data_IF_298949416820
#
_entry.id   IF_298949416820
#
_cell.length_a   1.000
_cell.length_b   1.000
_cell.length_c   1.000
_cell.angle_alpha   90.00
_cell.angle_beta   90.00
_cell.angle_gamma   90.00
#
_symmetry.space_group_name_H-M   'P 1'
#
loop_
_entity.id
_entity.type
_entity.pdbx_description
1 polymer ?
#
# COMPACT_ATOMS: atom_id res chain seq x y z
N UNK A 1 71.46 10.57 1.16
CA UNK A 1 71.89 11.73 1.96
C UNK A 1 72.67 12.89 0.47
N UNK A 2 72.68 13.90 0.68
CA UNK A 2 73.15 14.89 0.05
C UNK A 2 73.49 14.62 -1.88
N UNK A 3 73.19 15.86 -2.40
CA UNK A 3 73.79 16.41 -3.27
C UNK A 3 75.04 16.97 -3.27
N UNK A 4 75.89 17.48 -4.33
CA UNK A 4 76.32 18.71 -4.49
C UNK A 4 75.70 19.18 -6.55
N UNK A 5 75.80 20.33 -6.83
CA UNK A 5 75.58 21.80 -6.97
C UNK A 5 75.59 21.86 -7.97
N UNK A 6 74.58 23.00 -8.49
CA UNK A 6 74.35 24.00 -10.13
C UNK A 6 75.76 25.20 -10.00
N UNK A 7 75.50 26.00 -11.27
CA UNK A 7 75.07 26.93 -11.40
C UNK A 7 74.86 27.27 -12.96
N UNK A 8 73.97 28.02 -13.09
CA UNK A 8 73.80 29.15 -14.08
C UNK A 8 72.66 29.40 -14.61
N UNK A 9 71.46 29.83 -14.28
CA UNK A 9 71.41 31.65 -14.74
C UNK A 9 71.54 32.75 -15.83
N UNK A 10 69.84 32.69 -16.39
CA UNK A 10 70.08 33.93 -17.82
C UNK A 10 68.89 34.71 -17.06
N UNK A 11 68.76 35.89 -17.44
CA UNK A 11 68.34 37.17 -17.21
C UNK A 11 67.10 37.43 -18.10
N UNK A 12 66.38 37.86 -17.35
CA UNK A 12 65.25 39.02 -18.12
C UNK A 12 65.91 40.50 -18.68
N UNK A 13 65.19 40.79 -19.27
CA UNK A 13 64.77 42.40 -19.42
C UNK A 13 63.01 42.87 -19.32
N UNK A 14 62.81 43.89 -18.77
CA UNK A 14 61.17 44.15 -19.00
C UNK A 14 61.64 45.70 -19.17
N UNK A 15 60.55 46.23 -19.71
CA UNK A 15 60.04 47.64 -20.19
C UNK A 15 59.21 48.07 -21.28
N UNK A 16 58.73 48.82 -21.99
CA UNK A 16 57.25 50.04 -20.98
C UNK A 16 56.81 50.36 -22.25
N UNK A 17 55.83 51.29 -21.47
CA UNK A 17 55.10 52.32 -21.54
C UNK A 17 53.91 52.71 -22.75
N UNK A 18 52.51 52.79 -22.14
CA UNK A 18 51.73 53.56 -22.74
C UNK A 18 52.05 54.74 -23.58
N UNK A 19 50.80 55.68 -24.07
CA UNK A 19 50.41 57.03 -23.52
C UNK A 19 49.04 56.97 -23.72
N UNK A 20 47.49 57.31 -23.21
CA UNK A 20 47.88 58.66 -22.12
C UNK A 20 46.89 59.90 -23.54
N UNK A 21 46.22 60.43 -22.62
CA UNK A 21 44.84 61.71 -22.34
C UNK A 21 43.65 61.84 -23.13
N UNK A 22 42.40 62.61 -22.54
CA UNK A 22 42.35 63.32 -21.76
C UNK A 22 41.39 64.52 -21.84
N UNK A 23 40.55 64.50 -20.92
CA UNK A 23 39.61 65.89 -21.07
C UNK A 23 38.06 65.91 -21.73
N UNK A 24 37.25 66.53 -20.93
CA UNK A 24 36.94 66.92 -19.29
C UNK A 24 35.52 67.18 -19.60
N UNK A 25 35.21 67.53 -18.35
CA UNK A 25 33.65 67.67 -17.63
C UNK A 25 32.83 68.80 -18.53
N UNK A 26 31.72 69.34 -17.83
CA UNK A 26 30.78 69.45 -16.94
C UNK A 26 29.65 69.17 -16.35
N UNK A 27 29.41 69.29 -15.20
CA UNK A 27 28.04 69.39 -14.42
C UNK A 27 26.53 68.92 -14.45
N UNK A 28 25.65 69.30 -13.26
CA UNK A 28 24.86 69.77 -12.17
C UNK A 28 23.64 68.41 -12.86
N UNK A 29 22.75 68.47 -11.61
CA UNK A 29 22.93 68.46 -10.51
C UNK A 29 21.69 67.55 -9.75
N UNK A 30 21.31 67.23 -8.32
CA UNK A 30 20.48 66.79 -7.57
C UNK A 30 20.43 65.29 -7.15
N UNK A 31 20.92 65.27 -6.36
CA UNK A 31 20.52 65.40 -4.83
C UNK A 31 19.28 64.01 -4.60
N UNK A 32 19.28 63.25 -3.70
CA UNK A 32 19.37 63.34 -2.11
C UNK A 32 19.46 61.91 -1.35
N UNK A 33 20.44 61.99 -0.69
CA UNK A 33 21.21 60.83 0.11
C UNK A 33 19.81 60.03 1.19
N UNK A 34 20.81 59.09 1.65
CA UNK A 34 19.75 57.76 2.55
C UNK A 34 20.56 57.65 4.31
N UNK A 35 19.47 57.45 4.72
CA UNK A 35 19.97 56.68 6.31
C UNK A 35 19.35 55.54 6.79
N UNK A 36 20.20 54.63 7.07
CA UNK A 36 20.40 53.43 8.08
C UNK A 36 19.68 53.40 9.75
N UNK A 37 19.59 51.97 9.95
CA UNK A 37 18.53 51.43 10.98
C UNK A 37 18.94 52.18 12.57
N UNK A 38 18.33 52.02 13.65
CA UNK A 38 17.98 51.60 14.94
C UNK A 38 16.94 50.79 15.53
N UNK A 39 17.77 49.89 16.33
CA UNK A 39 17.55 49.69 17.71
C UNK A 39 15.88 49.32 18.42
N UNK A 40 15.78 48.88 18.74
CA UNK A 40 14.89 48.07 20.51
C UNK A 40 14.03 49.31 20.91
N UNK A 41 12.86 48.51 21.19
CA UNK A 41 12.18 48.18 22.61
C UNK A 41 10.78 47.91 23.10
N UNK A 42 10.88 47.03 24.09
CA UNK A 42 10.10 46.80 25.37
C UNK A 42 8.54 46.11 25.14
N UNK A 43 9.03 45.18 26.20
CA UNK A 43 7.65 44.21 26.36
C UNK A 43 6.19 45.34 26.99
N UNK A 44 4.74 44.48 26.75
CA UNK A 44 4.06 44.59 27.68
C UNK A 44 3.01 43.14 27.79
N UNK A 45 3.41 42.62 29.20
CA UNK A 45 2.49 41.66 30.01
C UNK A 45 1.05 41.81 30.27
N UNK A 46 0.23 41.05 30.41
CA UNK A 46 -0.92 41.22 31.19
C UNK A 46 -1.58 39.53 31.17
N UNK A 47 -1.11 39.85 32.11
CA UNK A 47 -1.92 38.37 33.35
C UNK A 47 -2.65 38.71 34.08
N UNK A 48 -4.26 38.53 34.13
CA UNK A 48 -4.38 38.43 35.55
C UNK A 48 -5.81 37.20 35.17
N UNK A 49 -5.68 36.51 36.39
CA UNK A 49 -6.39 35.14 36.68
C UNK A 49 -7.88 35.32 36.88
N UNK A 50 -8.82 33.38 37.03
CA UNK A 50 -9.74 33.14 37.70
C UNK A 50 -10.80 33.91 37.62
N UNK A 51 -12.29 33.52 37.90
CA UNK A 51 -12.53 31.77 38.27
C UNK A 51 -13.49 31.16 37.41
N UNK A 52 -14.00 30.02 37.49
CA UNK A 52 -15.32 29.20 37.63
C UNK A 52 -16.80 29.36 36.83
N UNK A 53 -17.15 28.92 35.94
CA UNK A 53 -18.78 28.35 35.86
C UNK A 53 -18.83 27.95 34.17
N UNK A 54 -18.56 26.60 34.27
CA UNK A 54 -19.90 25.21 34.05
C UNK A 54 -21.09 25.56 32.70
N UNK A 55 -21.03 24.56 32.07
CA UNK A 55 -22.29 24.24 31.05
C UNK A 55 -23.02 25.18 30.24
N UNK A 56 -23.35 24.47 28.85
CA UNK A 56 -23.65 24.83 27.68
C UNK A 56 -23.21 24.67 26.64
N UNK A 57 -24.13 23.28 26.61
CA UNK A 57 -23.78 22.30 24.98
C UNK A 57 -24.41 22.82 24.13
N UNK A 58 -24.14 23.99 22.67
CA UNK A 58 -25.52 23.61 21.60
C UNK A 58 -25.26 23.04 20.33
N UNK A 59 -25.64 22.44 19.96
CA UNK A 59 -25.52 21.55 18.50
C UNK A 59 -26.40 22.80 17.04
N UNK A 60 -25.70 23.31 16.39
CA UNK A 60 -26.36 23.58 15.22
C UNK A 60 -25.38 24.31 14.69
N UNK A 61 -24.60 24.07 13.13
CA UNK A 61 -24.29 24.82 12.31
C UNK A 61 -23.20 23.54 10.92
N UNK A 62 -24.24 22.69 10.54
CA UNK A 62 -23.88 21.80 9.50
C UNK A 62 -23.39 22.67 8.28
N UNK A 63 -22.39 23.59 7.81
CA UNK A 63 -23.08 24.24 6.52
C UNK A 63 -22.10 22.97 5.44
N UNK A 64 -23.29 22.52 4.35
CA UNK A 64 -22.97 21.67 3.46
C UNK A 64 -22.17 22.30 2.45
N UNK A 65 -21.31 22.03 1.95
CA UNK A 65 -20.34 22.55 0.72
C UNK A 65 -20.70 21.61 -0.05
N UNK A 66 -21.66 21.48 -1.38
CA UNK A 66 -22.16 20.67 -2.36
C UNK A 66 -20.62 21.52 -3.38
N UNK A 67 -19.84 19.77 -3.64
CA UNK A 67 -18.85 19.75 -4.71
C UNK A 67 -18.99 18.63 -5.55
N UNK A 68 -19.51 18.59 -6.84
CA UNK A 68 -19.73 18.29 -8.19
C UNK A 68 -19.45 16.97 -8.26
N UNK A 69 -20.19 15.92 -8.98
CA UNK A 69 -19.87 14.68 -9.05
C UNK A 69 -19.64 14.49 -10.71
N UNK A 70 -18.11 14.25 -10.67
CA UNK A 70 -17.90 13.48 -11.87
C UNK A 70 -17.03 12.41 -11.89
N UNK A 71 -18.50 11.54 -12.75
CA UNK A 71 -18.34 9.93 -12.90
C UNK A 71 -17.47 9.50 -13.71
N UNK A 72 -16.21 8.73 -13.27
CA UNK A 72 -15.56 8.00 -14.02
C UNK A 72 -15.70 6.63 -13.84
N UNK A 73 -15.98 5.32 -14.36
CA UNK A 73 -16.52 4.16 -14.35
C UNK A 73 -15.14 3.62 -14.65
N UNK A 74 -15.06 3.08 -13.32
CA UNK A 74 -13.63 1.51 -13.65
C UNK A 74 -14.45 0.40 -13.52
N UNK A 75 -14.54 -0.16 -14.74
CA UNK A 75 -14.23 -1.83 -14.63
C UNK A 75 -13.12 -2.57 -14.62
N UNK A 76 -13.48 -3.71 -13.88
CA UNK A 76 -12.64 -5.16 -13.50
C UNK A 76 -11.41 -4.91 -13.21
N UNK A 77 -10.98 -5.11 -12.14
CA UNK A 77 -9.25 -5.73 -11.74
C UNK A 77 -9.24 -7.07 -11.68
N UNK A 78 -8.39 -7.53 -12.85
CA UNK A 78 -7.11 -8.40 -12.71
C UNK A 78 -7.74 -9.79 -12.73
N UNK A 79 -7.40 -10.73 -13.43
CA UNK A 79 -7.45 -12.07 -13.99
C UNK A 79 -6.03 -12.47 -14.64
N UNK A 80 -5.17 -13.21 -14.18
CA UNK A 80 -3.82 -14.00 -14.65
C UNK A 80 -4.42 -15.21 -16.21
N UNK A 81 -4.47 -14.62 -16.94
CA UNK A 81 -4.18 -15.89 -18.30
C UNK A 81 -2.73 -15.69 -18.72
N UNK A 82 -2.20 -17.35 -19.35
CA UNK A 82 -0.92 -17.59 -19.50
C UNK A 82 -1.68 -18.26 -21.40
N UNK A 83 -0.35 -18.16 -21.84
CA UNK A 83 -0.62 -17.37 -23.19
C UNK A 83 -1.11 -18.29 -24.49
N UNK A 84 -1.64 -18.04 -25.52
CA UNK A 84 -1.68 -18.26 -26.75
C UNK A 84 -2.38 -17.94 -27.81
N UNK A 85 -1.37 -17.27 -28.88
CA UNK A 85 -1.41 -18.03 -30.19
C UNK A 85 -1.59 -16.90 -31.21
N UNK A 86 -1.09 -16.74 -32.40
CA UNK A 86 -1.72 -15.40 -32.88
C UNK A 86 -3.09 -16.27 -34.21
N UNK A 87 -4.26 -14.75 -34.75
CA UNK A 87 -4.56 -14.33 -36.30
C UNK A 87 -5.84 -15.47 -36.44
N UNK A 88 -6.70 -14.68 -36.92
CA UNK A 88 -7.79 -13.73 -37.34
C UNK A 88 -9.18 -13.71 -37.75
N UNK A 89 -10.08 -13.02 -37.81
CA UNK A 89 -11.08 -12.70 -38.50
C UNK A 89 -12.18 -13.08 -38.85
N UNK A 90 -13.70 -12.55 -38.21
CA UNK A 90 -14.56 -12.32 -39.25
C UNK A 90 -15.92 -12.01 -38.20
N UNK A 91 -16.53 -10.99 -38.74
CA UNK A 91 -17.88 -10.40 -38.47
C UNK A 91 -18.79 -10.96 -38.20
N UNK A 92 -20.02 -10.48 -36.85
CA UNK A 92 -21.36 -10.14 -37.33
C UNK A 92 -22.22 -10.34 -36.26
N UNK A 93 -23.01 -9.54 -35.82
CA UNK A 93 -24.48 -9.43 -35.72
C UNK A 93 -25.33 -10.59 -34.64
N UNK A 94 -26.01 -10.13 -33.53
CA UNK A 94 -27.13 -10.36 -32.44
C UNK A 94 -27.95 -10.49 -34.01
N UNK A 95 -29.18 -10.87 -33.45
CA UNK A 95 -29.90 -10.91 -32.31
C UNK A 95 -30.34 -12.18 -31.67
N UNK A 96 -31.19 -12.67 -31.01
CA UNK A 96 -32.08 -13.18 -30.09
C UNK A 96 -32.84 -14.49 -30.12
N UNK A 97 -32.97 -15.87 -29.60
CA UNK A 97 -34.24 -16.32 -29.39
C UNK A 97 -33.40 -17.71 -28.66
N UNK A 98 -34.47 -17.28 -27.60
CA UNK A 98 -35.10 -19.17 -26.49
C UNK A 98 -34.18 -20.29 -26.63
N UNK A 99 -33.57 -20.43 -25.62
CA UNK A 99 -32.68 -21.83 -25.01
C UNK A 99 -34.13 -22.93 -25.20
N UNK A 100 -34.52 -23.57 -26.07
CA UNK A 100 -35.22 -25.09 -25.67
C UNK A 100 -34.00 -26.25 -24.82
N UNK A 101 -34.78 -27.14 -24.20
CA UNK A 101 -34.01 -28.62 -23.26
C UNK A 101 -33.58 -29.27 -24.43
N UNK A 102 -31.88 -29.57 -24.52
CA UNK A 102 -31.81 -30.78 -24.74
C UNK A 102 -30.84 -31.71 -23.99
N UNK A 103 -31.38 -32.84 -24.19
CA UNK A 103 -31.47 -34.16 -23.59
C UNK A 103 -30.17 -35.26 -24.51
N UNK A 104 -28.66 -35.60 -23.83
CA UNK A 104 -27.20 -36.10 -24.44
C UNK A 104 -27.59 -37.47 -23.73
N UNK A 105 -28.19 -38.37 -24.84
CA UNK A 105 -27.86 -39.99 -24.91
C UNK A 105 -26.38 -40.30 -25.22
N UNK A 106 -26.00 -41.22 -24.14
CA UNK A 106 -24.86 -42.09 -24.25
C UNK A 106 -24.87 -43.17 -25.37
N UNK A 107 -23.88 -43.42 -25.86
CA UNK A 107 -23.46 -44.29 -27.41
C UNK A 107 -22.65 -45.15 -26.77
N UNK A 108 -22.28 -46.39 -26.59
CA UNK A 108 -21.09 -47.20 -26.60
C UNK A 108 -20.81 -47.83 -28.23
N UNK A 109 -19.69 -48.05 -28.39
CA UNK A 109 -19.25 -48.54 -29.49
C UNK A 109 -18.24 -49.49 -28.62
N UNK A 110 -17.86 -50.83 -28.81
CA UNK A 110 -16.92 -51.90 -28.70
C UNK A 110 -16.36 -51.92 -30.34
N UNK A 111 -14.87 -52.71 -30.22
CA UNK A 111 -14.32 -53.11 -31.54
C UNK A 111 -12.91 -53.54 -30.68
N UNK A 112 -12.39 -54.68 -30.58
CA UNK A 112 -11.11 -55.26 -30.16
C UNK A 112 -10.25 -55.90 -31.86
N UNK A 113 -8.75 -55.87 -31.38
CA UNK A 113 -8.24 -56.69 -32.07
C UNK A 113 -6.20 -56.96 -31.56
N UNK A 114 -6.32 -57.86 -31.62
CA UNK A 114 -4.87 -58.35 -31.29
C UNK A 114 -4.15 -59.47 -31.51
N UNK A 115 -2.97 -59.88 -32.38
CA UNK A 115 -1.68 -59.49 -30.97
C UNK A 115 -0.46 -59.49 -31.75
N UNK A 116 0.16 -59.37 -31.11
CA UNK A 116 2.13 -60.04 -30.76
C UNK A 116 3.48 -59.94 -31.48
N UNK A 117 4.56 -59.87 -31.03
CA UNK A 117 5.15 -59.56 -29.88
C UNK A 117 6.86 -58.69 -29.91
N UNK A 118 6.74 -58.19 -28.94
CA UNK A 118 8.25 -58.44 -28.38
C UNK A 118 8.81 -57.22 -27.22
N UNK A 119 9.13 -58.16 -25.96
CA UNK A 119 9.90 -57.76 -25.55
C UNK A 119 10.45 -56.71 -24.78
N UNK A 120 10.15 -56.01 -23.56
CA UNK A 120 10.90 -55.99 -22.28
C UNK A 120 10.73 -55.04 -21.32
N UNK A 121 10.37 -55.28 -19.88
CA UNK A 121 10.62 -55.14 -18.82
C UNK A 121 9.89 -53.25 -18.68
N UNK A 122 8.61 -53.36 -17.93
CA UNK A 122 8.79 -52.70 -16.44
C UNK A 122 7.03 -52.83 -16.13
N UNK A 123 7.50 -53.26 -14.45
CA UNK A 123 6.08 -52.93 -13.50
C UNK A 123 4.81 -51.61 -13.72
N UNK A 124 3.84 -51.49 -13.88
CA UNK A 124 3.09 -50.53 -14.28
C UNK A 124 2.74 -49.83 -12.72
N UNK A 125 3.43 -49.32 -12.16
CA UNK A 125 3.02 -48.51 -10.94
C UNK A 125 1.34 -48.11 -10.46
N UNK A 126 0.52 -48.46 -9.86
CA UNK A 126 -0.56 -47.74 -10.06
C UNK A 126 -0.50 -46.22 -9.64
N UNK A 127 -1.28 -45.19 -10.43
CA UNK A 127 -1.27 -43.80 -10.45
C UNK A 127 -1.68 -42.99 -9.32
N UNK A 128 -1.06 -42.38 -8.27
CA UNK A 128 -1.28 -42.25 -6.80
C UNK A 128 -2.53 -41.09 -7.07
N UNK A 129 -3.38 -41.76 -6.26
CA UNK A 129 -4.60 -41.72 -6.08
C UNK A 129 -4.69 -39.63 -5.73
N UNK A 130 -6.08 -39.34 -6.05
CA UNK A 130 -6.19 -38.26 -5.48
C UNK A 130 -5.96 -37.24 -4.23
N UNK A 131 -5.12 -36.17 -4.16
CA UNK A 131 -5.18 -36.20 -2.91
C UNK A 131 -5.95 -35.47 -1.77
N UNK A 132 -5.92 -36.00 -0.90
CA UNK A 132 -6.86 -36.69 0.52
C UNK A 132 -7.32 -34.86 0.70
N UNK A 133 -6.32 -34.30 0.81
CA UNK A 133 -6.59 -32.55 1.17
C UNK A 133 -7.51 -31.68 -0.34
N UNK A 134 -7.85 -32.26 -0.68
CA UNK A 134 -8.72 -31.85 -2.33
C UNK A 134 -10.00 -32.07 -2.01
N UNK A 135 -10.26 -33.29 -1.28
CA UNK A 135 -11.06 -34.00 -1.13
C UNK A 135 -12.20 -33.48 -0.03
N UNK A 136 -10.95 -32.92 1.09
CA UNK A 136 -11.04 -32.60 2.32
C UNK A 136 -11.96 -30.94 2.09
N UNK A 137 -11.55 -29.90 1.20
CA UNK A 137 -11.74 -29.08 0.83
C UNK A 137 -12.73 -28.74 -0.15
N UNK A 138 -13.15 -29.67 -0.76
CA UNK A 138 -13.96 -29.53 -1.68
C UNK A 138 -15.50 -30.15 -0.74
N UNK A 139 -15.31 -30.70 0.21
CA UNK A 139 -16.39 -31.26 1.27
C UNK A 139 -16.51 -30.25 1.80
N UNK A 140 -15.36 -29.09 2.61
CA UNK A 140 -15.39 -27.65 3.25
C UNK A 140 -16.57 -26.94 2.37
N UNK A 141 -16.09 -27.10 1.25
CA UNK A 141 -16.74 -25.95 0.50
C UNK A 141 -18.14 -25.86 0.20
N UNK A 142 -18.46 -27.80 -0.04
CA UNK A 142 -19.94 -27.98 -0.20
C UNK A 142 -20.43 -27.41 1.27
N UNK A 143 -20.05 -27.69 2.29
CA UNK A 143 -20.80 -27.74 3.61
C UNK A 143 -21.06 -26.18 4.02
N UNK A 144 -20.14 -25.23 3.48
CA UNK A 144 -20.26 -23.97 3.25
C UNK A 144 -21.41 -23.09 2.57
N UNK A 145 -21.51 -23.62 1.21
CA UNK A 145 -22.29 -23.47 0.13
C UNK A 145 -23.86 -24.30 0.58
N UNK A 146 -23.85 -25.12 1.74
CA UNK A 146 -25.21 -25.75 1.86
C UNK A 146 -25.60 -25.01 3.23
N UNK A 147 -24.44 -24.29 4.10
CA UNK A 147 -25.15 -23.22 5.57
C UNK A 147 -25.43 -22.37 4.69
N UNK A 148 -25.22 -21.67 3.62
CA UNK A 148 -25.14 -19.85 2.98
C UNK A 148 -26.67 -20.52 2.65
N UNK A 149 -26.74 -21.35 1.48
CA UNK A 149 -28.27 -22.07 1.26
C UNK A 149 -29.24 -21.55 2.43
N UNK A 150 -29.09 -22.43 3.40
CA UNK A 150 -29.67 -22.73 4.68
C UNK A 150 -29.84 -21.32 5.33
N UNK A 151 -29.18 -20.31 5.48
CA UNK A 151 -29.36 -19.01 6.19
C UNK A 151 -29.79 -17.83 4.79
N UNK A 152 -29.68 -18.25 3.82
CA UNK A 152 -30.90 -17.30 2.57
C UNK A 152 -31.94 -17.77 2.73
N UNK A 153 -32.27 -19.03 2.88
CA UNK A 153 -33.80 -19.55 3.06
C UNK A 153 -34.39 -19.01 3.96
N UNK A 154 -33.65 -18.84 5.24
CA UNK A 154 -34.03 -18.47 6.62
C UNK A 154 -34.38 -16.59 6.73
N UNK A 155 -33.80 -16.29 6.26
CA UNK A 155 -33.61 -14.60 6.09
C UNK A 155 -34.67 -14.79 5.22
N UNK A 156 -35.54 -15.23 3.92
CA UNK A 156 -36.68 -15.15 3.20
C UNK A 156 -37.55 -15.51 4.05
N UNK A 157 -37.48 -16.29 4.59
CA UNK A 157 -38.71 -16.96 5.95
C UNK A 157 -38.99 -15.56 6.55
N UNK A 158 -37.85 -15.41 7.11
CA UNK A 158 -37.62 -13.94 8.56
C UNK A 158 -38.28 -12.87 7.77
N UNK A 159 -38.29 -12.39 6.70
CA UNK A 159 -38.42 -11.13 5.89
C UNK A 159 -40.04 -11.11 5.28
N UNK A 160 -40.43 -12.50 4.80
CA UNK A 160 -41.86 -13.00 4.82
C UNK A 160 -42.64 -12.70 6.09
N UNK A 161 -42.21 -13.43 7.14
CA UNK A 161 -42.89 -13.38 8.81
C UNK A 161 -43.16 -12.15 8.88
N UNK A 162 -41.79 -11.24 8.59
CA UNK A 162 -41.90 -9.58 8.84
C UNK A 162 -42.90 -8.57 7.73
N UNK A 163 -43.03 -9.21 6.58
CA UNK A 163 -44.27 -8.89 5.57
C UNK A 163 -45.68 -8.70 6.42
N UNK A 164 -45.86 -10.58 6.57
CA UNK A 164 -46.75 -10.68 7.43
C UNK A 164 -47.66 -9.78 8.49
N UNK A 165 -46.19 -9.84 9.52
CA UNK A 165 -46.51 -9.32 10.74
C UNK A 165 -47.10 -7.26 10.35
N UNK A 166 -46.40 -6.82 9.41
CA UNK A 166 -46.92 -5.56 9.10
C UNK A 166 -48.19 -5.55 8.55
N UNK A 167 -48.18 -6.38 7.64
CA UNK A 167 -50.14 -6.33 6.57
C UNK A 167 -51.24 -7.01 8.01
N UNK A 168 -50.70 -7.93 9.10
CA UNK A 168 -51.49 -7.72 10.34
C UNK A 168 -51.64 -6.70 10.87
N UNK A 169 -50.68 -5.62 11.08
CA UNK A 169 -50.67 -4.66 12.48
C UNK A 169 -51.28 -3.61 11.49
N UNK A 170 -51.20 -3.19 9.82
CA UNK A 170 -51.82 -2.45 9.36
C UNK A 170 -53.28 -2.49 9.57
N UNK A 171 -53.47 -4.29 9.25
CA UNK A 171 -55.11 -4.68 9.23
C UNK A 171 -55.71 -4.35 10.84
N UNK A 172 -54.91 -4.45 11.67
CA UNK A 172 -55.36 -4.46 13.03
C UNK A 172 -55.47 -2.85 13.30
N UNK A 173 -55.17 -2.11 13.13
CA UNK A 173 -55.17 -0.46 12.87
C UNK A 173 -56.30 -0.10 11.77
N UNK A 174 -56.42 -0.21 11.20
CA UNK A 174 -57.97 0.02 10.21
C UNK A 174 -58.90 -1.01 10.86
N UNK A 175 -58.92 -2.03 11.69
CA UNK A 175 -60.11 -2.50 12.32
C UNK A 175 -60.42 -1.75 13.61
N UNK A 176 -59.37 -1.39 14.42
CA UNK A 176 -59.30 -0.15 16.09
C UNK A 176 -60.35 0.72 15.33
N UNK A 177 -59.91 1.30 13.69
CA UNK A 177 -61.09 2.21 13.62
C UNK A 177 -62.25 2.25 12.93
N UNK A 178 -62.92 0.77 12.81
CA UNK A 178 -64.07 0.52 12.66
C UNK A 178 -65.08 -0.24 13.57
N UNK A 179 -64.63 -0.41 14.57
CA UNK A 179 -65.50 -1.55 15.42
C UNK A 179 -65.50 -0.97 16.87
N UNK A 180 -66.77 -0.27 17.11
CA UNK A 180 -67.43 -0.24 18.45
C UNK A 180 -67.76 -1.79 18.44
N UNK A 181 -68.00 -2.08 19.80
CA UNK A 181 -68.68 -3.48 20.54
C UNK A 181 -68.48 -4.77 19.73
N UNK A 182 -67.36 -5.94 20.49
CA UNK A 182 -67.85 -6.76 21.25
C UNK A 182 -66.56 -6.99 22.20
N UNK A 183 -67.09 -7.54 23.51
CA UNK A 183 -66.13 -7.51 24.31
C UNK A 183 -66.09 -9.38 24.17
N UNK A 184 -64.31 -9.64 24.08
CA UNK A 184 -64.19 -10.88 24.58
C UNK A 184 -62.58 -10.82 25.47
N UNK A 185 -63.31 -10.27 26.46
CA UNK A 185 -62.40 -10.24 27.65
C UNK A 185 -61.04 -11.26 28.23
N UNK A 186 -61.18 -12.33 27.53
CA UNK A 186 -60.26 -13.09 27.55
C UNK A 186 -58.84 -13.46 26.49
N UNK A 187 -59.47 -13.16 25.40
CA UNK A 187 -59.02 -12.63 24.02
C UNK A 187 -57.88 -11.65 24.54
N UNK A 188 -58.17 -10.50 24.56
CA UNK A 188 -57.83 -8.86 25.04
C UNK A 188 -56.89 -8.90 26.04
N UNK A 189 -57.14 -9.88 26.94
CA UNK A 189 -56.04 -10.12 27.91
C UNK A 189 -54.85 -11.12 27.67
N UNK A 190 -54.97 -12.04 26.41
CA UNK A 190 -54.03 -12.61 26.28
C UNK A 190 -52.99 -12.01 25.70
N UNK A 191 -53.81 -11.46 24.21
CA UNK A 191 -52.88 -10.33 23.19
C UNK A 191 -52.22 -9.23 24.35
N UNK A 192 -52.82 -8.80 25.26
CA UNK A 192 -51.99 -7.42 26.46
C UNK A 192 -51.02 -8.38 26.78
N UNK A 193 -50.98 -9.74 27.43
CA UNK A 193 -49.73 -10.77 28.18
C UNK A 193 -48.70 -10.66 26.98
N UNK A 194 -49.02 -10.95 25.85
CA UNK A 194 -48.19 -11.25 24.73
C UNK A 194 -47.40 -10.33 24.20
N UNK A 195 -47.75 -8.96 24.29
CA UNK A 195 -47.21 -7.99 23.41
C UNK A 195 -46.24 -7.30 24.36
N UNK A 196 -46.72 -7.01 25.89
CA UNK A 196 -46.00 -7.44 27.29
C UNK A 196 -44.85 -8.21 27.16
N UNK A 197 -44.83 -8.94 26.92
CA UNK A 197 -43.73 -9.99 26.77
C UNK A 197 -42.72 -9.80 25.54
N UNK A 198 -43.78 -9.68 24.44
CA UNK A 198 -42.81 -8.85 22.85
C UNK A 198 -41.57 -7.95 22.91
N UNK A 199 -42.37 -7.07 23.92
CA UNK A 199 -41.78 -5.49 24.65
C UNK A 199 -40.61 -5.73 25.64
N UNK A 200 -40.89 -6.52 26.29
CA UNK A 200 -39.93 -6.97 27.24
C UNK A 200 -38.40 -7.88 26.70
N UNK A 201 -38.72 -8.75 25.16
CA UNK A 201 -38.12 -9.37 24.61
C UNK A 201 -36.95 -8.25 23.71
N UNK A 202 -38.01 -7.79 23.12
CA UNK A 202 -37.57 -6.53 22.50
C UNK A 202 -36.42 -5.40 22.73
N UNK A 203 -36.62 -5.38 24.07
CA UNK A 203 -36.30 -4.24 25.49
C UNK A 203 -34.45 -5.12 25.70
N UNK A 204 -34.67 -6.43 25.73
CA UNK A 204 -33.58 -7.13 26.06
C UNK A 204 -32.63 -7.32 25.57
N UNK A 205 -33.59 -7.42 23.71
CA UNK A 205 -32.56 -7.59 23.20
C UNK A 205 -31.80 -6.51 22.15
N UNK A 206 -32.48 -5.23 22.16
CA UNK A 206 -31.86 -4.00 22.32
C UNK A 206 -30.70 -3.78 23.05
N UNK A 207 -30.94 -4.31 24.83
CA UNK A 207 -30.27 -4.17 25.61
C UNK A 207 -28.94 -4.96 25.44
N UNK A 208 -29.30 -6.09 24.61
CA UNK A 208 -27.75 -7.15 24.54
C UNK A 208 -27.30 -6.39 23.27
N UNK A 209 -28.00 -5.94 22.28
CA UNK A 209 -27.40 -5.07 20.87
C UNK A 209 -26.47 -3.50 21.62
N UNK A 210 -26.99 -3.32 22.44
CA UNK A 210 -26.09 -1.96 22.93
C UNK A 210 -25.40 -2.54 24.08
N UNK A 211 -25.05 -3.18 24.74
CA UNK A 211 -23.86 -4.38 25.02
C UNK A 211 -22.93 -4.54 24.18
N UNK A 212 -23.55 -5.26 23.35
CA UNK A 212 -22.45 -6.01 21.83
C UNK A 212 -21.82 -4.49 21.11
N UNK A 213 -22.61 -3.46 21.33
CA UNK A 213 -22.19 -2.59 21.02
C UNK A 213 -21.29 -1.72 21.67
N UNK A 214 -21.64 -1.58 22.84
CA UNK A 214 -20.61 -1.34 24.24
C UNK A 214 -19.02 -1.88 24.15
N UNK A 215 -19.35 -3.15 23.63
CA UNK A 215 -17.80 -4.06 23.39
C UNK A 215 -17.70 -3.92 22.39
N UNK A 216 -18.09 -3.31 21.12
CA UNK A 216 -17.30 -3.47 19.95
C UNK A 216 -15.98 -2.34 20.42
N UNK A 217 -14.67 -2.81 19.73
CA UNK A 217 -13.57 -2.41 19.79
C UNK A 217 -13.66 -1.13 19.12
N UNK A 218 -13.58 -0.31 20.23
CA UNK A 218 -13.53 1.35 20.14
C UNK A 218 -12.33 1.66 18.97
N UNK A 219 -13.02 2.13 18.09
CA UNK A 219 -12.02 2.90 17.00
C UNK A 219 -11.37 3.67 17.37
N UNK A 220 -9.62 3.25 16.87
CA UNK A 220 -9.02 3.64 17.36
C UNK A 220 -8.88 5.29 16.66
N UNK A 221 -8.31 5.92 17.79
CA UNK A 221 -8.30 7.49 17.79
C UNK A 221 -7.05 8.01 16.93
N UNK A 222 -6.19 7.10 16.51
CA UNK A 222 -5.35 7.29 15.90
C UNK A 222 -5.82 7.86 13.65
N UNK A 223 -5.61 8.87 13.72
CA UNK A 223 -5.43 9.11 12.55
C UNK A 223 -3.76 9.68 11.81
N UNK A 224 -3.80 9.09 10.66
CA UNK A 224 -2.57 9.39 10.04
C UNK A 224 -3.10 10.21 8.93
N UNK A 225 -2.36 10.97 8.78
CA UNK A 225 -2.31 12.30 7.67
C UNK A 225 -1.74 12.08 6.71
N UNK A 226 -1.92 12.55 5.29
CA UNK A 226 -1.77 12.55 3.91
C UNK A 226 -0.48 13.29 3.75
N UNK A 227 -0.04 13.84 4.60
CA UNK A 227 1.10 14.89 4.46
C UNK A 227 2.38 14.35 5.67
N UNK A 228 1.79 13.48 6.59
CA UNK A 228 2.69 12.58 7.32
C UNK A 228 3.48 11.57 6.28
N UNK A 229 2.46 11.04 5.78
CA UNK A 229 2.89 9.91 5.12
C UNK A 229 3.97 10.20 3.92
N UNK A 230 3.02 11.17 2.68
CA UNK A 230 4.42 12.13 1.99
C UNK A 230 5.53 12.44 2.54
N UNK A 231 5.78 13.08 4.13
CA UNK A 231 7.17 13.14 4.80
C UNK A 231 8.21 12.16 4.98
N UNK A 232 7.32 10.82 5.65
CA UNK A 232 8.13 9.86 5.54
C UNK A 232 8.57 9.35 4.79
N UNK A 233 7.86 8.38 3.75
CA UNK A 233 8.06 8.25 2.40
C UNK A 233 9.29 8.79 1.77
N UNK A 234 8.99 10.58 1.59
CA UNK A 234 10.46 11.11 1.11
C UNK A 234 11.74 11.30 1.89
N UNK A 235 10.96 11.06 3.51
CA UNK A 235 12.62 10.60 4.23
C UNK A 235 13.33 9.55 3.88
N UNK A 236 12.36 8.38 3.98
CA UNK A 236 12.72 7.01 3.14
C UNK A 236 13.78 7.50 1.78
N UNK A 237 12.78 7.59 0.78
CA UNK A 237 13.28 8.13 -0.35
C UNK A 237 14.71 8.91 -0.22
N UNK A 238 14.82 10.12 0.27
CA UNK A 238 16.18 10.46 0.51
C UNK A 238 17.35 9.95 1.19
N UNK A 239 16.95 8.84 2.25
CA UNK A 239 18.04 8.13 3.01
C UNK A 239 18.81 7.24 2.34
N UNK A 240 18.21 6.62 1.40
CA UNK A 240 18.00 5.95 0.04
C UNK A 240 19.23 6.07 -0.83
N UNK A 241 18.74 7.44 -1.37
CA UNK A 241 19.66 7.99 -2.40
C UNK A 241 21.02 8.58 -1.54
N UNK A 242 20.98 8.94 -0.28
CA UNK A 242 22.04 9.66 0.67
C UNK A 242 23.08 8.65 0.65
N UNK A 243 22.72 7.38 1.11
CA UNK A 243 23.35 6.06 1.44
C UNK A 243 23.88 5.75 0.12
N UNK A 244 23.04 5.63 -0.64
CA UNK A 244 24.15 4.90 -2.10
C UNK A 244 24.80 6.26 -2.54
N UNK A 245 24.81 7.57 -2.65
CA UNK A 245 25.24 8.55 -3.18
C UNK A 245 26.52 8.55 -2.43
N UNK A 246 27.14 8.24 -1.26
CA UNK A 246 28.19 8.62 0.25
C UNK A 246 28.85 6.67 0.16
N UNK A 247 27.92 6.14 0.32
CA UNK A 247 28.80 4.51 0.62
C UNK A 247 29.18 3.58 -0.91
N UNK A 248 28.04 3.88 -1.55
CA UNK A 248 28.02 2.71 -2.52
C UNK A 248 28.97 3.41 -3.92
N UNK A 249 30.53 3.52 -3.78
CA UNK A 249 31.01 4.47 -4.77
C UNK A 249 32.27 3.62 -5.15
N UNK A 250 32.20 2.59 -4.72
CA UNK A 250 33.57 1.68 -5.28
C UNK A 250 32.86 0.42 -6.29
N UNK A 251 33.85 0.37 -7.39
CA UNK A 251 33.92 0.00 -8.50
C UNK A 251 34.53 -1.85 -8.68
N UNK A 252 33.91 -2.69 -7.99
CA UNK A 252 34.78 -3.75 -7.99
C UNK A 252 34.55 -5.16 -8.76
N UNK A 253 35.04 -4.95 -9.92
CA UNK A 253 35.25 -4.96 -10.90
C UNK A 253 36.13 -6.89 -10.98
N UNK A 254 36.92 -7.17 -10.43
CA UNK A 254 37.41 -8.20 -10.47
C UNK A 254 37.17 -8.74 -8.77
N UNK A 255 36.39 -8.53 -7.87
CA UNK A 255 35.97 -8.96 -6.75
C UNK A 255 35.11 -9.88 -6.82
N UNK A 256 34.95 -11.04 -6.08
CA UNK A 256 33.91 -11.92 -5.83
C UNK A 256 33.23 -11.46 -4.78
N UNK A 257 31.70 -12.17 -4.80
CA UNK A 257 30.88 -11.76 -3.90
C UNK A 257 31.39 -12.13 -2.59
N UNK A 258 31.09 -11.33 -1.50
CA UNK A 258 31.02 -12.37 -0.43
C UNK A 258 30.59 -13.57 0.13
N UNK A 259 30.36 -14.46 1.23
CA UNK A 259 30.14 -15.36 1.34
C UNK A 259 28.52 -15.20 1.85
N UNK A 260 27.51 -15.47 1.40
CA UNK A 260 25.99 -15.15 2.20
C UNK A 260 25.30 -14.06 1.42
N UNK A 261 26.20 -13.31 0.38
CA UNK A 261 25.52 -12.48 -0.28
C UNK A 261 24.53 -12.91 -1.57
N UNK A 262 23.41 -12.27 -2.03
CA UNK A 262 22.78 -12.76 -3.25
C UNK A 262 23.48 -12.93 -4.25
N UNK A 263 24.23 -13.96 -4.68
CA UNK A 263 25.31 -13.57 -6.30
C UNK A 263 24.78 -12.90 -7.40
N UNK A 264 23.29 -13.27 -7.46
CA UNK A 264 22.30 -12.79 -8.94
C UNK A 264 22.23 -11.45 -8.80
N UNK A 265 22.22 -10.93 -7.50
CA UNK A 265 21.75 -9.69 -7.74
C UNK A 265 23.53 -8.88 -7.85
N UNK A 266 24.49 -9.04 -7.03
CA UNK A 266 25.94 -8.57 -7.08
C UNK A 266 26.34 -9.31 -8.65
N UNK A 267 26.10 -9.17 -9.29
CA UNK A 267 26.59 -9.79 -10.96
C UNK A 267 25.52 -8.73 -11.75
N UNK A 268 24.59 -8.69 -11.43
CA UNK A 268 23.39 -7.93 -12.24
C UNK A 268 24.04 -5.86 -11.82
N UNK A 269 24.74 -6.15 -10.73
CA UNK A 269 24.91 -4.61 -9.91
C UNK A 269 26.26 -4.72 -11.09
N UNK A 270 27.43 -5.38 -10.64
CA UNK A 270 28.44 -5.33 -11.61
C UNK A 270 28.31 -4.75 -13.08
N UNK A 271 26.99 -5.84 -14.07
CA UNK A 271 26.72 -5.71 -15.29
C UNK A 271 26.36 -4.39 -15.66
N UNK A 272 25.71 -3.88 -14.58
CA UNK A 272 24.95 -2.06 -14.76
C UNK A 272 25.77 -1.43 -14.57
N UNK A 273 26.83 -1.46 -13.48
CA UNK A 273 28.20 -0.68 -13.66
C UNK A 273 29.14 -0.24 -14.69
N UNK A 274 29.13 -1.79 -15.54
CA UNK A 274 29.77 -2.04 -16.88
C UNK A 274 29.17 -1.54 -17.97
N UNK A 275 28.13 -1.11 -18.02
CA UNK A 275 26.89 -1.07 -19.09
C UNK A 275 27.04 0.48 -19.26
N UNK A 276 26.57 1.25 -17.86
CA UNK A 276 26.41 2.73 -18.14
C UNK A 276 26.37 2.83 -16.15
N UNK A 277 27.79 4.08 -16.02
CA UNK A 277 28.42 4.17 -14.33
C UNK A 277 27.47 5.16 -14.18
N UNK A 278 26.72 5.89 -15.14
CA UNK A 278 25.91 6.78 -14.34
C UNK A 278 24.16 6.14 -13.86
N UNK A 279 24.48 4.82 -14.17
CA UNK A 279 22.61 4.94 -13.90
C UNK A 279 23.10 3.91 -12.71
N UNK A 280 23.96 2.88 -12.56
CA UNK A 280 24.17 1.87 -11.68
C UNK A 280 23.64 2.80 -10.22
N UNK A 281 23.83 3.98 -9.51
CA UNK A 281 23.11 4.29 -8.55
C UNK A 281 21.81 4.19 -8.63
N UNK A 282 20.79 4.12 -9.41
CA UNK A 282 19.42 3.70 -9.24
C UNK A 282 19.13 2.30 -9.16
N UNK A 283 20.18 1.68 -9.97
CA UNK A 283 19.61 0.59 -9.82
C UNK A 283 19.99 -0.17 -8.19
N UNK A 284 20.64 0.41 -7.34
CA UNK A 284 20.93 0.45 -6.13
C UNK A 284 20.19 0.82 -4.66
N UNK A 285 19.52 2.06 -5.20
CA UNK A 285 18.35 2.40 -4.92
C UNK A 285 17.15 1.58 -5.20
N UNK A 286 16.93 1.08 -6.27
CA UNK A 286 15.76 0.16 -6.90
C UNK A 286 16.01 -0.90 -5.92
N UNK A 287 16.73 -1.50 -5.50
CA UNK A 287 17.27 -2.94 -4.64
C UNK A 287 16.96 -2.75 -3.42
N UNK A 288 17.06 -1.08 -2.98
CA UNK A 288 17.10 -1.31 -1.66
C UNK A 288 15.86 -1.33 -1.34
N UNK A 289 14.72 -0.15 -2.10
CA UNK A 289 13.64 -0.35 -1.98
C UNK A 289 12.65 -1.47 -2.30
N UNK A 290 12.95 -2.43 -3.03
CA UNK A 290 12.60 -3.67 -3.09
C UNK A 290 12.95 -4.55 -2.34
N UNK A 291 13.23 -4.69 -1.56
CA UNK A 291 13.90 -5.03 -0.20
C UNK A 291 13.55 -4.46 0.75
N UNK A 292 12.76 -3.28 1.01
CA UNK A 292 11.98 -2.88 1.91
C UNK A 292 10.36 -2.71 1.12
N UNK A 293 10.25 -3.20 0.41
CA UNK A 293 8.84 -3.63 -0.33
C UNK A 293 8.12 -4.69 -0.07
N UNK A 294 9.40 -5.68 -0.03
CA UNK A 294 8.96 -7.08 -0.22
C UNK A 294 9.09 -7.97 1.09
N UNK A 295 9.78 -7.66 2.31
CA UNK A 295 10.42 -7.97 3.52
C UNK A 295 9.30 -7.18 4.76
N UNK A 296 9.07 -5.69 4.12
CA UNK A 296 8.11 -5.12 5.48
C UNK A 296 6.89 -4.61 4.54
N UNK A 297 6.75 -4.32 3.54
CA UNK A 297 5.50 -3.66 3.17
C UNK A 297 4.94 -4.98 2.83
N UNK A 298 5.10 -5.36 2.19
CA UNK A 298 4.45 -7.00 1.65
C UNK A 298 4.32 -8.28 2.54
N UNK A 299 4.33 -7.81 3.67
CA UNK A 299 4.98 -8.80 5.10
C UNK A 299 5.46 -10.18 4.70
N UNK A 300 6.73 -9.59 3.81
CA UNK A 300 7.83 -11.10 3.82
C UNK A 300 8.20 -11.60 4.69
N UNK A 301 8.49 -10.79 5.77
CA UNK A 301 9.42 -11.02 6.77
C UNK A 301 8.55 -10.51 7.89
N UNK A 302 8.56 -11.40 8.90
CA UNK A 302 7.73 -10.67 10.34
C UNK A 302 8.18 -9.44 10.94
N UNK A 303 8.06 -8.59 10.29
CA UNK A 303 8.63 -7.46 11.10
C UNK A 303 7.64 -6.30 12.08
N UNK A 304 6.69 -6.69 11.96
CA UNK A 304 5.47 -6.31 13.04
C UNK A 304 4.75 -7.14 13.80
N UNK A 305 4.89 -7.35 14.67
CA UNK A 305 3.51 -8.25 15.94
C UNK A 305 3.98 -9.82 15.43
N UNK A 306 5.19 -9.75 15.50
CA UNK A 306 6.19 -10.90 15.11
C UNK A 306 5.14 -12.06 13.99
N UNK A 307 5.03 -13.40 13.97
CA UNK A 307 4.48 -14.19 13.15
C UNK A 307 2.95 -14.01 12.84
N UNK A 308 2.52 -13.97 14.20
CA UNK A 308 1.18 -13.49 14.31
C UNK A 308 0.89 -11.46 13.61
N UNK A 309 1.06 -10.81 13.55
CA UNK A 309 1.10 -9.96 13.13
C UNK A 309 1.44 -9.49 11.88
N UNK A 310 2.52 -10.59 10.80
CA UNK A 310 2.52 -10.95 9.61
C UNK A 310 1.74 -11.35 9.01
N UNK A 311 1.17 -12.66 9.37
CA UNK A 311 0.29 -13.21 9.43
C UNK A 311 -1.28 -12.45 9.01
N UNK A 312 -1.56 -11.44 9.77
CA UNK A 312 -2.61 -10.73 10.28
C UNK A 312 -2.20 -9.35 8.74
N UNK A 313 -0.93 -9.07 9.03
CA UNK A 313 -0.51 -7.93 7.91
C UNK A 313 -0.98 -8.97 6.60
N UNK A 314 -0.56 -9.31 6.07
CA UNK A 314 -0.86 -10.61 4.53
C UNK A 314 -2.42 -10.69 4.40
N UNK A 315 -3.01 -11.12 5.95
CA UNK A 315 -4.65 -11.10 5.58
C UNK A 315 -5.25 -10.03 5.07
N UNK A 316 -4.53 -8.36 5.72
CA UNK A 316 -4.77 -7.20 5.26
C UNK A 316 -4.72 -6.85 4.07
N UNK A 317 -3.86 -7.44 3.13
CA UNK A 317 -3.22 -7.20 2.09
C UNK A 317 -4.29 -7.88 0.87
N UNK A 318 -4.25 -9.24 1.13
CA UNK A 318 -5.39 -10.11 0.23
C UNK A 318 -6.48 -8.90 0.53
N UNK A 319 -7.59 -8.15 1.48
CA UNK A 319 -8.39 -8.23 1.07
C UNK A 319 -8.84 -6.59 0.65
N UNK A 320 -7.52 -5.91 0.57
CA UNK A 320 -7.37 -4.44 -0.40
C UNK A 320 -6.79 -4.78 -1.96
N UNK A 321 -7.10 -6.39 -1.51
CA UNK A 321 -7.19 -6.28 -3.17
C UNK A 321 -8.18 -6.69 -4.12
N UNK A 322 -8.99 -7.15 -3.36
CA UNK A 322 -10.42 -8.24 -3.74
C UNK A 322 -11.61 -7.73 -3.51
N UNK A 323 -12.15 -6.60 -2.19
CA UNK A 323 -13.17 -6.53 -1.92
C UNK A 323 -13.16 -4.79 -0.93
N UNK A 324 -14.12 -4.34 -1.68
CA UNK A 324 -14.17 -2.95 -1.08
C UNK A 324 -15.43 -3.03 0.30
N UNK A 325 -16.77 -3.90 0.18
CA UNK A 325 -17.46 -4.05 0.87
C UNK A 325 -16.29 -4.43 2.62
N UNK A 326 -15.70 -5.71 2.01
CA UNK A 326 -14.50 -6.33 3.40
C UNK A 326 -14.04 -5.25 3.45
N UNK A 327 -13.40 -4.01 3.12
CA UNK A 327 -12.37 -3.29 3.24
C UNK A 327 -13.44 -2.54 4.43
N UNK A 328 -14.48 -2.05 4.24
CA UNK A 328 -15.41 -1.27 4.99
C UNK A 328 -15.37 -1.72 6.27
N UNK A 329 -15.77 -3.48 6.44
CA UNK A 329 -15.61 -4.45 7.85
C UNK A 329 -14.51 -4.55 8.21
N UNK A 330 -13.48 -4.51 7.61
CA UNK A 330 -12.40 -5.04 8.28
C UNK A 330 -11.55 -3.74 8.27
N UNK A 331 -11.59 -2.45 8.09
CA UNK A 331 -10.82 -0.77 8.28
C UNK A 331 -11.22 -0.88 9.81
N UNK A 332 -11.85 -0.86 10.69
CA UNK A 332 -12.01 -0.90 12.27
C UNK A 332 -11.28 -2.13 12.36
N UNK A 333 -11.21 -3.09 12.50
CA UNK A 333 -10.93 -4.30 12.84
C UNK A 333 -9.52 -4.31 13.18
N UNK A 334 -8.63 -3.83 11.94
CA UNK A 334 -7.68 -3.74 11.68
C UNK A 334 -6.93 -2.55 11.86
N UNK A 335 -7.52 -1.54 12.23
CA UNK A 335 -7.06 0.07 12.86
C UNK A 335 -6.65 -0.59 14.30
N UNK A 336 -7.92 -1.18 15.06
CA UNK A 336 -7.78 -1.39 16.25
C UNK A 336 -7.00 -2.97 16.91
N UNK A 337 -7.10 -4.06 16.20
CA UNK A 337 -5.84 -4.85 16.50
C UNK A 337 -4.25 -4.18 16.32
N UNK A 338 -4.14 -3.83 15.28
CA UNK A 338 -3.21 -3.04 14.93
C UNK A 338 -2.63 -1.87 16.32
N UNK A 339 -3.27 -1.48 16.64
CA UNK A 339 -3.40 -0.55 18.33
C UNK A 339 -2.77 -1.13 19.35
N UNK A 340 -3.42 -2.72 19.32
CA UNK A 340 -3.29 -3.50 20.57
C UNK A 340 -1.50 -4.12 19.88
N UNK A 341 -1.37 -4.85 18.98
CA UNK A 341 -0.43 -5.86 18.31
C UNK A 341 0.99 -4.34 18.50
N UNK A 342 1.12 -3.12 18.31
CA UNK A 342 1.58 -2.29 18.37
C UNK A 342 2.46 -2.18 19.33
N UNK A 343 1.90 -2.57 20.54
CA UNK A 343 2.32 -2.14 21.95
C UNK A 343 3.23 -3.49 22.80
N UNK A 344 2.84 -4.61 21.66
CA UNK A 344 3.53 -6.14 22.86
C UNK A 344 4.30 -6.53 22.11
N UNK A 345 5.33 -6.39 20.92
CA UNK A 345 6.14 -7.01 20.36
C UNK A 345 7.57 -6.43 19.95
N UNK A 346 8.04 -5.60 20.54
CA UNK A 346 9.08 -4.90 20.16
C UNK A 346 10.27 -5.86 20.04
N UNK A 347 10.76 -7.25 20.80
CA UNK A 347 11.88 -7.63 20.58
C UNK A 347 12.22 -8.57 19.38
N UNK A 348 10.90 -9.57 18.92
CA UNK A 348 11.12 -10.02 17.53
C UNK A 348 11.76 -9.32 16.17
N UNK A 349 10.81 -8.10 15.95
CA UNK A 349 10.76 -7.10 15.37
C UNK A 349 11.66 -6.72 15.05
N UNK A 350 12.71 -6.24 16.29
CA UNK A 350 14.46 -6.14 16.19
C UNK A 350 15.12 -6.96 15.40
N UNK A 351 14.90 -8.26 15.66
CA UNK A 351 16.12 -9.26 15.38
C UNK A 351 15.45 -9.02 13.35
N UNK A 352 14.76 -9.52 13.59
CA UNK A 352 14.06 -9.43 11.79
C UNK A 352 14.83 -7.91 11.08
N UNK A 353 14.29 -7.11 11.80
CA UNK A 353 14.87 -5.22 11.17
C UNK A 353 16.19 -5.76 11.50
N UNK A 354 17.62 -6.28 11.78
CA UNK A 354 18.43 -6.42 11.81
C UNK A 354 19.21 -7.36 10.37
N UNK A 355 18.31 -8.21 10.59
CA UNK A 355 18.51 -9.03 9.46
C UNK A 355 18.69 -8.98 8.39
N UNK A 356 17.14 -8.13 8.11
CA UNK A 356 16.76 -7.23 6.58
C UNK A 356 18.18 -6.23 6.36
N UNK A 357 18.56 -5.29 7.42
CA UNK A 357 19.77 -5.07 7.09
C UNK A 357 21.49 -5.53 6.66
N UNK A 358 21.49 -6.23 7.54
CA UNK A 358 22.54 -7.22 7.30
C UNK A 358 22.39 -8.14 5.96
N UNK A 359 21.58 -8.51 5.37
CA UNK A 359 21.28 -9.24 4.15
C UNK A 359 21.72 -8.04 2.85
N UNK A 360 20.86 -7.16 3.14
CA UNK A 360 21.37 -5.57 1.86
C UNK A 360 23.12 -5.72 2.28
N UNK A 361 23.45 -5.21 3.59
CA UNK A 361 24.41 -5.10 4.06
C UNK A 361 25.63 -5.94 3.13
N UNK A 362 25.61 -7.36 3.03
CA UNK A 362 26.29 -8.19 2.60
C UNK A 362 25.87 -8.23 1.34
N UNK A 363 25.05 -8.38 0.93
CA UNK A 363 24.88 -8.11 -0.68
C UNK A 363 25.88 -6.85 -1.47
N UNK A 364 25.47 -5.56 -0.67
CA UNK A 364 26.27 -4.64 -0.94
C UNK A 364 27.55 -4.16 -1.08
N UNK A 365 27.75 -5.31 0.11
CA UNK A 365 29.48 -4.58 0.78
C UNK A 365 30.33 -4.64 -0.28
N UNK A 366 30.62 -4.84 -1.49
CA UNK A 366 31.66 -5.02 -2.71
C UNK A 366 31.62 -3.69 -3.30
N UNK A 367 30.53 -2.65 -3.00
CA UNK A 367 30.37 -1.86 -4.04
C UNK A 367 30.91 -0.51 -2.75
N UNK A 368 30.87 -0.35 -1.64
CA UNK A 368 31.37 0.20 -0.15
C UNK A 368 32.25 0.62 -0.33
N UNK A 369 32.30 1.81 -0.21
CA UNK A 369 33.95 1.95 0.01
C UNK A 369 34.68 2.22 1.22
N UNK A 370 35.80 1.54 1.10
CA UNK A 370 37.19 1.42 1.94
C UNK A 370 37.16 1.93 3.35
N UNK A 371 36.78 3.18 2.67
CA UNK A 371 36.95 4.23 4.41
C UNK A 371 35.74 4.01 5.00
N UNK A 372 34.30 4.25 3.98
CA UNK A 372 32.96 4.27 4.90
C UNK A 372 32.46 2.63 5.89
N UNK A 373 33.79 1.58 5.12
CA UNK A 373 33.01 0.21 5.68
C UNK A 373 34.68 0.27 6.96
N UNK A 374 35.05 1.16 7.45
CA UNK A 374 36.13 1.33 8.86
C UNK A 374 35.45 1.76 9.53
N UNK A 375 34.75 2.61 9.80
CA UNK A 375 33.67 3.56 10.63
C UNK A 375 32.66 2.37 11.51
N UNK A 376 33.62 2.56 12.74
CA UNK A 376 32.65 1.76 13.59
C UNK A 376 30.57 1.77 13.22
N UNK A 377 30.60 3.17 12.77
CA UNK A 377 28.72 3.22 12.39
C UNK A 377 28.52 3.34 10.95
N UNK A 378 29.51 2.78 10.11
CA UNK A 378 29.32 2.93 8.76
C UNK A 378 28.49 2.42 7.80
N UNK A 379 28.12 1.20 6.79
CA UNK A 379 27.15 1.02 6.68
C UNK A 379 26.00 0.11 6.66
N UNK A 380 26.26 -1.01 7.81
CA UNK A 380 25.07 -1.80 8.22
C UNK A 380 24.04 -0.83 9.21
N UNK A 381 24.88 0.45 10.25
CA UNK A 381 23.68 0.99 11.02
C UNK A 381 22.81 1.58 10.39
N UNK A 382 23.42 2.90 9.09
CA UNK A 382 22.79 3.45 7.72
C UNK A 382 21.34 2.13 7.23
N UNK A 383 22.20 1.18 6.52
CA UNK A 383 20.99 -0.02 6.43
C UNK A 383 19.85 -0.13 7.04
N UNK A 384 20.50 0.04 8.70
CA UNK A 384 19.14 -0.85 9.46
C UNK A 384 18.44 0.48 9.97
N UNK A 385 18.96 1.70 9.92
CA UNK A 385 18.06 2.80 10.48
C UNK A 385 17.11 3.09 9.40
N UNK A 386 17.19 2.98 7.80
CA UNK A 386 16.40 2.81 6.64
C UNK A 386 15.24 2.48 6.96
N UNK A 387 15.81 0.57 7.06
CA UNK A 387 14.58 -0.30 7.64
C UNK A 387 14.08 -0.21 8.62
N UNK A 388 13.97 0.67 9.55
CA UNK A 388 13.66 0.91 10.76
C UNK A 388 12.41 2.23 10.53
N UNK A 389 13.08 2.94 9.69
CA UNK A 389 11.65 3.74 9.32
C UNK A 389 10.78 3.01 8.26
N UNK A 390 11.11 2.13 7.33
CA UNK A 390 10.27 1.48 6.70
C UNK A 390 9.08 0.39 7.51
N UNK A 391 9.73 -0.27 8.76
CA UNK A 391 8.84 -0.76 9.70
C UNK A 391 8.05 0.46 10.67
N UNK A 392 8.70 1.65 11.05
CA UNK A 392 7.37 2.64 11.46
C UNK A 392 6.63 3.27 10.50
N UNK A 393 6.80 3.51 9.74
CA UNK A 393 5.85 3.69 8.42
C UNK A 393 4.87 2.79 8.38
N UNK A 394 4.95 1.67 7.93
CA UNK A 394 4.20 0.19 7.86
C UNK A 394 3.38 0.27 9.37
N UNK A 395 4.06 0.50 10.51
CA UNK A 395 2.96 0.34 11.73
C UNK A 395 1.79 1.40 11.70
N UNK A 396 2.29 2.65 10.77
CA UNK A 396 1.30 3.63 11.10
C UNK A 396 0.56 2.83 10.15
N UNK A 397 0.57 2.96 8.73
CA UNK A 397 -0.20 2.58 7.76
C UNK A 397 -1.32 1.02 8.31
N UNK A 398 -0.54 0.24 8.86
CA UNK A 398 -1.85 -0.98 10.12
C UNK A 398 -2.54 -0.10 11.00
N UNK A 399 -2.62 0.75 11.67
CA UNK A 399 -3.01 1.22 12.77
C UNK A 399 -3.55 2.75 12.19
N UNK A 400 -4.02 2.78 10.57
CA UNK A 400 -4.92 3.55 9.97
C UNK A 400 -5.71 2.69 9.60
N UNK A 401 -6.94 3.74 9.80
CA UNK A 401 -8.36 3.07 8.79
C UNK A 401 -7.85 3.23 7.43
N UNK A 402 -7.34 3.81 7.02
CA UNK A 402 -6.97 3.48 5.14
C UNK A 402 -6.08 2.47 5.56
N UNK A 403 -6.19 1.96 3.70
CA UNK A 403 -5.29 0.85 3.60
C UNK A 403 -4.07 1.61 2.33
N UNK A 404 -3.25 1.35 2.62
CA UNK A 404 -1.91 1.57 1.49
C UNK A 404 -1.39 0.44 0.75
N UNK A 405 -1.56 0.70 -0.87
CA UNK A 405 -1.22 0.21 -1.93
C UNK A 405 0.55 0.39 -1.94
N UNK A 406 1.49 -0.50 -2.11
CA UNK A 406 2.55 -0.34 -2.70
C UNK A 406 2.30 -1.06 -3.83
N UNK A 407 3.16 -0.07 -5.13
CA UNK A 407 2.88 -1.16 -6.80
C UNK A 407 3.86 -0.34 -7.15
N UNK A 408 4.99 -1.53 -8.05
CA UNK A 408 5.64 -1.14 -9.29
C UNK A 408 4.59 -0.46 -10.37
N UNK A 409 5.42 -0.14 -11.32
CA UNK A 409 5.04 0.51 -12.60
C UNK A 409 4.13 -1.02 -13.21
N UNK A 410 2.92 -0.72 -14.14
CA UNK A 410 2.64 -1.59 -15.39
C UNK A 410 3.58 -1.58 -16.52
N UNK A 411 3.13 -2.32 -16.94
CA UNK A 411 3.61 -2.34 -18.75
C UNK A 411 3.77 -0.92 -19.57
N UNK A 412 2.52 -0.15 -19.25
CA UNK A 412 2.30 1.46 -19.67
C UNK A 412 2.23 1.94 -18.85
N UNK A 413 3.27 3.14 -18.63
CA UNK A 413 3.36 4.22 -17.77
C UNK A 413 2.56 5.13 -18.52
N UNK A 414 2.17 5.49 -17.34
CA UNK A 414 1.35 7.24 -17.51
C UNK A 414 2.65 8.07 -17.09
N UNK A 415 3.05 8.97 -18.03
CA UNK A 415 3.88 9.62 -17.86
C UNK A 415 3.68 10.81 -16.99
N UNK A 416 2.58 11.59 -16.81
CA UNK A 416 2.26 12.83 -16.35
C UNK A 416 2.29 12.22 -14.02
N UNK A 417 2.51 11.23 -14.20
CA UNK A 417 1.93 10.60 -12.98
C UNK A 417 3.75 10.30 -12.42
N UNK A 418 4.56 10.24 -12.72
CA UNK A 418 5.52 9.65 -12.75
C UNK A 418 6.91 10.84 -12.43
N UNK A 419 7.74 10.81 -11.57
CA UNK A 419 8.86 11.66 -11.26
C UNK A 419 10.27 10.85 -12.17
N UNK A 420 10.23 11.59 -13.02
CA UNK A 420 11.66 10.95 -13.86
C UNK A 420 12.94 11.64 -13.11
N UNK A 421 13.73 11.00 -13.23
CA UNK A 421 14.84 11.43 -11.88
C UNK A 421 15.87 11.60 -13.09
N UNK A 422 16.30 11.43 -14.47
CA UNK A 422 16.97 11.03 -15.38
C UNK A 422 16.61 10.33 -16.75
N UNK A 423 17.26 11.52 -17.87
CA UNK A 423 16.93 11.04 -19.19
C UNK A 423 18.45 10.55 -19.66
N UNK A 424 18.27 9.36 -20.60
CA UNK A 424 19.36 8.39 -21.51
C UNK A 424 18.72 8.70 -22.96
N UNK A 425 19.86 8.49 -23.85
CA UNK A 425 19.32 7.87 -25.19
C UNK A 425 19.48 9.02 -25.83
N UNK A 426 18.86 8.49 -27.20
CA UNK A 426 18.66 9.68 -28.53
C UNK A 426 17.82 10.47 -28.21
N UNK A 427 18.22 12.00 -28.32
CA UNK A 427 17.39 13.35 -28.83
C UNK A 427 15.49 12.55 -29.43
N UNK A 428 14.54 12.58 -29.82
CA UNK A 428 13.26 12.22 -30.31
C UNK A 428 12.60 10.83 -30.06
N UNK A 429 13.47 9.95 -29.40
CA UNK A 429 13.42 8.89 -29.23
C UNK A 429 12.17 8.27 -28.29
N UNK A 430 11.54 6.90 -28.28
CA UNK A 430 10.41 6.65 -27.80
C UNK A 430 11.15 6.13 -26.40
N UNK A 431 10.43 6.82 -25.69
CA UNK A 431 10.37 6.87 -24.04
C UNK A 431 10.03 5.69 -23.80
N UNK A 432 11.42 5.10 -23.01
CA UNK A 432 10.80 3.95 -21.82
C UNK A 432 11.13 3.89 -20.13
N UNK A 433 10.93 3.18 -19.67
CA UNK A 433 11.71 3.13 -18.55
C UNK A 433 12.53 1.86 -18.71
N UNK A 434 14.40 3.00 -18.22
CA UNK A 434 14.99 1.75 -18.06
C UNK A 434 15.27 1.58 -16.69
N UNK A 435 15.00 1.94 -15.57
CA UNK A 435 14.84 1.61 -14.08
C UNK A 435 14.02 2.25 -13.27
N UNK A 436 13.18 1.65 -12.71
CA UNK A 436 12.02 1.98 -11.55
C UNK A 436 12.51 2.14 -10.47
N UNK A 437 13.09 3.18 -9.67
CA UNK A 437 13.83 3.68 -8.29
C UNK A 437 13.28 3.79 -7.49
N UNK A 438 11.93 3.75 -7.50
CA UNK A 438 10.95 3.77 -6.10
C UNK A 438 9.24 3.61 -6.85
N UNK A 439 8.79 2.55 -5.64
CA UNK A 439 7.71 1.78 -6.13
C UNK A 439 6.76 3.14 -5.61
N UNK A 440 5.43 3.30 -6.42
CA UNK A 440 4.13 4.27 -6.42
C UNK A 440 3.55 3.87 -5.09
N UNK A 441 2.95 4.83 -4.37
CA UNK A 441 2.51 4.60 -2.69
C UNK A 441 0.76 5.01 -3.35
N UNK A 442 0.05 4.76 -3.18
CA UNK A 442 -1.43 4.65 -2.73
C UNK A 442 -2.16 4.58 -1.91
N UNK A 443 -3.18 4.94 -1.42
CA UNK A 443 -4.07 5.23 -0.06
C UNK A 443 -5.48 4.98 -0.79
N UNK A 444 -6.19 4.14 -0.39
CA UNK A 444 -7.75 3.24 -0.23
C UNK A 444 -8.35 3.79 0.81
N UNK A 445 -9.29 4.85 0.61
CA UNK A 445 -10.33 5.01 1.59
C UNK A 445 -9.35 6.33 2.56
N UNK A 446 -10.57 7.26 3.21
CA UNK A 446 -9.83 8.58 4.07
C UNK A 446 -9.37 7.70 5.31
N UNK A 447 -8.91 8.85 5.99
CA UNK A 447 -8.64 8.19 7.81
C UNK A 447 -9.16 7.84 8.77
N UNK A 448 -10.54 8.22 7.85
CA UNK A 448 -11.72 7.99 9.51
C UNK A 448 -12.50 6.45 8.64
N UNK A 449 -11.80 5.47 7.79
CA UNK A 449 -12.19 4.51 7.49
C UNK A 449 -13.44 4.68 6.24
N UNK A 450 -13.67 5.19 5.25
CA UNK A 450 -14.81 5.21 4.49
C UNK A 450 -13.82 6.10 2.99
N UNK A 451 -15.06 5.90 2.07
CA UNK A 451 -14.32 5.96 0.59
C UNK A 451 -13.51 5.49 0.28
N UNK A 452 -13.44 4.37 0.21
CA UNK A 452 -12.82 2.96 -0.15
C UNK A 452 -13.02 2.86 -1.61
N UNK A 453 -14.01 3.40 -2.07
CA UNK A 453 -13.90 3.36 -4.07
C UNK A 453 -13.07 4.27 -4.60
N UNK A 454 -12.35 5.18 -2.90
CA UNK A 454 -11.50 6.07 -4.25
C UNK A 454 -9.91 5.25 -3.57
N UNK A 455 -9.30 5.65 -4.78
CA UNK A 455 -7.53 5.17 -4.46
C UNK A 455 -7.16 6.84 -4.96
N UNK A 456 -6.10 7.16 -3.39
CA UNK A 456 -5.80 8.28 -4.02
C UNK A 456 -4.08 7.65 -4.66
N UNK A 457 -3.47 8.91 -5.25
CA UNK A 457 -2.00 8.56 -5.05
C UNK A 457 -1.28 10.04 -4.30
N UNK A 458 -0.44 9.05 -3.28
CA UNK A 458 0.13 9.94 -2.15
C UNK A 458 1.60 10.21 -2.75
N UNK A 459 2.61 9.02 -3.25
CA UNK A 459 4.02 9.19 -4.18
C UNK A 459 4.00 8.95 -5.23
N UNK A 460 4.28 9.75 -6.10
CA UNK A 460 4.64 8.92 -7.33
C UNK A 460 5.94 8.44 -7.79
N UNK A 461 5.65 6.94 -8.51
CA UNK A 461 7.11 6.41 -8.44
C UNK A 461 7.88 7.69 -9.19
N UNK A 462 9.27 7.19 -8.59
CA UNK A 462 10.54 7.68 -9.49
C UNK A 462 10.93 6.74 -10.06
N UNK A 463 11.17 7.51 -11.88
CA UNK A 463 12.41 5.99 -12.66
C UNK A 463 13.32 6.66 -13.28
N UNK A 464 14.48 6.53 -13.98
CA UNK A 464 14.89 6.54 -15.18
C UNK A 464 14.35 6.50 -16.57
N UNK A 465 14.05 7.03 -17.42
CA UNK A 465 13.93 7.40 -18.73
C UNK A 465 15.11 6.97 -19.78
N UNK A 466 14.65 5.81 -20.20
CA UNK A 466 16.05 5.83 -22.22
C UNK A 466 15.04 6.04 -23.19
N UNK A 467 15.60 7.13 -24.02
CA UNK A 467 15.27 7.59 -25.36
C UNK A 467 15.92 6.45 -26.27
N UNK A 468 14.96 5.67 -27.02
CA UNK A 468 15.69 4.16 -27.24
C UNK A 468 14.80 4.42 -29.08
#
# INVERSE_FOLDING_TARGET
MKFPSSPERRERPSRAAAPTKNMKEPDSDDDDQPIRPQSSSSARVIRADKDNSSVGFSPDSITVISAQSSASSMATLNRPISPKRNSPETESESPTKKSRKIVIKTNKSTQAVTPAPSQAGITPQPAPSTIPEIEAMHKFLTQLESRMNRNAADRDEEKKNNALLKQALQDAQTAKAGEKDLTHPTDDQDLLNENEKLKRRISEQNHYIATLRQDRIAPSSFKLMDSDVELEWKGIAFEIRNFVSQVLTKRPYRDSAPRGANQKDVEAFKKYQKKDIHTAPYHFQHYIWLRLVEDIFQAGKDTWGGPAGNAFHRYCLNISEIDFEGMTQLSTFKSSQAEVMSKSFDEHNREQVRSIAQEMALTLEIFMDPEEKKARTGPQKRLMDIVRKAVRLNDKFLRSRAFYLISWLQDEPDWDHIDIRRFSGKEGGIEKVDVEISPRLRKIGNADGRHFDQALEICEPMVTVVLV
#
